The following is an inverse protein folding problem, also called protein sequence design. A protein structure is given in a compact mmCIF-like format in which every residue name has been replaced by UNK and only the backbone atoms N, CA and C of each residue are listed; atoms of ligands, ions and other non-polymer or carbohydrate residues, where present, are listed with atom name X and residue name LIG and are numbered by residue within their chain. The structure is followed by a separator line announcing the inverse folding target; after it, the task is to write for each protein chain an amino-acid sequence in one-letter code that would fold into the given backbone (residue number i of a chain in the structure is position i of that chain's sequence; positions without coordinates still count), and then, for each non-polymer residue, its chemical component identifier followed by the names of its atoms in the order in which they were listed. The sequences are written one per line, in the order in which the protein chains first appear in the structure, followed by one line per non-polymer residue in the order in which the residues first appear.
data_IF_599726831049
#
_entry.id   IF_599726831049
#
_cell.length_a   1.000
_cell.length_b   1.000
_cell.length_c   1.000
_cell.angle_alpha   90.00
_cell.angle_beta   90.00
_cell.angle_gamma   90.00
#
_symmetry.space_group_name_H-M   'P 1'
#
loop_
_entity.id
_entity.type
_entity.pdbx_description
1 polymer ?
#
# COMPACT_ATOMS: atom_id res chain seq x y z
N UNK A 1 15.15 11.36 -25.24
CA UNK A 1 14.65 10.44 -25.13
C UNK A 1 12.76 10.29 -25.07
N UNK A 2 11.99 9.46 -25.53
CA UNK A 2 10.77 9.62 -25.51
C UNK A 2 10.27 8.85 -24.61
N UNK A 3 10.26 9.11 -23.06
CA UNK A 3 9.86 7.98 -22.25
C UNK A 3 8.24 7.15 -21.60
N UNK A 4 7.44 7.36 -22.88
CA UNK A 4 5.87 7.25 -22.80
C UNK A 4 6.42 6.31 -23.62
N UNK A 5 6.87 6.29 -25.07
CA UNK A 5 7.02 5.32 -25.98
C UNK A 5 7.64 3.96 -25.32
N UNK A 6 8.70 4.16 -24.66
CA UNK A 6 9.60 3.29 -24.26
C UNK A 6 8.47 2.43 -22.92
N UNK A 7 7.80 2.92 -22.31
CA UNK A 7 7.35 2.61 -21.19
C UNK A 7 6.34 1.26 -21.68
N UNK A 8 5.60 1.81 -23.11
CA UNK A 8 4.29 1.34 -23.40
C UNK A 8 5.27 -0.01 -24.71
N UNK A 9 6.57 0.00 -25.23
CA UNK A 9 7.32 -0.82 -25.57
C UNK A 9 7.65 -1.72 -24.28
N UNK A 10 8.04 -1.17 -23.42
CA UNK A 10 8.09 -2.75 -22.28
C UNK A 10 6.91 -3.36 -21.77
N UNK A 11 5.79 -2.34 -21.56
CA UNK A 11 4.63 -2.98 -21.27
C UNK A 11 4.33 -3.78 -22.17
N UNK A 12 4.62 -3.77 -23.57
CA UNK A 12 4.49 -4.67 -24.67
C UNK A 12 5.27 -6.00 -24.39
N UNK A 13 6.57 -5.73 -23.91
CA UNK A 13 6.68 -6.95 -23.44
C UNK A 13 6.66 -7.91 -21.97
N UNK A 14 5.19 -7.19 -21.27
CA UNK A 14 4.71 -8.08 -20.47
C UNK A 14 4.90 -7.37 -18.78
N UNK A 15 5.80 -6.01 -19.10
CA UNK A 15 5.75 -5.35 -17.59
C UNK A 15 4.52 -4.32 -17.69
N UNK A 16 4.09 -4.47 -16.31
CA UNK A 16 2.94 -4.63 -15.92
C UNK A 16 3.16 -2.61 -14.67
N UNK A 17 2.33 -2.27 -14.14
CA UNK A 17 2.07 -1.10 -12.99
C UNK A 17 2.20 -0.04 -13.35
N UNK A 18 2.65 1.16 -13.03
CA UNK A 18 2.61 2.34 -12.86
C UNK A 18 4.46 2.44 -13.21
N UNK A 19 4.88 3.42 -13.89
CA UNK A 19 6.63 3.85 -14.20
C UNK A 19 6.81 4.75 -12.70
N UNK A 20 7.07 4.32 -12.18
CA UNK A 20 7.41 4.86 -10.48
C UNK A 20 8.70 5.71 -10.99
N UNK A 21 9.85 5.64 -11.29
CA UNK A 21 11.26 5.83 -11.43
C UNK A 21 12.08 5.78 -13.13
N UNK A 22 12.42 6.99 -12.97
CA UNK A 22 12.95 6.62 -14.60
C UNK A 22 14.64 7.79 -14.64
N UNK A 23 15.57 7.54 -15.08
CA UNK A 23 16.69 8.11 -15.28
C UNK A 23 17.70 7.49 -16.42
N UNK A 24 18.69 8.21 -16.61
CA UNK A 24 19.94 8.35 -17.67
C UNK A 24 21.28 7.96 -17.23
N UNK A 25 21.80 6.79 -17.59
CA UNK A 25 23.21 6.57 -16.99
C UNK A 25 24.16 6.60 -17.80
N UNK A 26 24.74 7.41 -18.17
CA UNK A 26 25.96 7.13 -19.43
C UNK A 26 24.99 7.12 -20.75
N UNK A 27 25.18 6.09 -21.26
CA UNK A 27 24.59 5.65 -22.37
C UNK A 27 23.13 5.30 -22.87
N UNK A 28 23.14 4.38 -21.38
CA UNK A 28 22.00 3.47 -20.76
C UNK A 28 20.69 4.48 -20.11
N UNK A 29 19.49 4.11 -20.56
CA UNK A 29 18.49 4.63 -19.62
C UNK A 29 17.63 3.26 -18.50
N UNK A 30 17.39 3.73 -18.03
CA UNK A 30 16.42 2.61 -16.81
C UNK A 30 15.02 3.73 -16.56
N UNK A 31 14.41 2.22 -16.00
CA UNK A 31 13.40 2.92 -15.77
C UNK A 31 12.31 1.41 -14.83
N UNK A 32 11.78 2.42 -14.25
CA UNK A 32 11.27 1.52 -12.73
C UNK A 32 9.74 1.89 -12.86
N UNK A 33 9.13 0.09 -12.83
CA UNK A 33 7.71 -0.30 -12.78
C UNK A 33 7.13 -1.10 -11.30
N UNK A 34 6.21 -0.09 -10.80
CA UNK A 34 5.73 -0.61 -9.67
C UNK A 34 4.36 -1.21 -9.52
N UNK A 35 3.22 -2.17 -8.93
CA UNK A 35 2.13 -2.23 -8.61
C UNK A 35 1.95 -3.05 -7.56
N UNK A 36 0.94 -3.53 -6.54
CA UNK A 36 1.01 -4.13 -5.37
C UNK A 36 1.14 -5.55 -5.87
N UNK A 37 2.33 -6.13 -4.76
CA UNK A 37 3.30 -6.69 -4.86
C UNK A 37 3.87 -7.12 -6.70
N UNK A 38 4.33 -6.38 -6.90
CA UNK A 38 5.01 -6.49 -7.89
C UNK A 38 5.88 -5.24 -8.06
N UNK A 39 6.98 -5.53 -8.89
CA UNK A 39 8.24 -4.55 -9.37
C UNK A 39 8.74 -5.30 -10.17
N UNK A 40 9.20 -4.29 -11.22
CA UNK A 40 10.17 -4.32 -12.58
C UNK A 40 11.00 -3.59 -12.86
N UNK A 41 12.16 -3.57 -13.05
CA UNK A 41 13.21 -3.01 -13.80
C UNK A 41 13.52 -2.99 -14.90
N UNK A 42 14.09 -2.08 -15.26
CA UNK A 42 14.65 -2.26 -17.05
C UNK A 42 15.85 -0.74 -17.10
N UNK A 43 16.99 -1.99 -17.74
CA UNK A 43 18.12 -0.68 -18.14
C UNK A 43 17.77 -1.30 -19.93
N UNK A 44 18.18 -0.45 -20.99
CA UNK A 44 18.34 0.15 -22.20
C UNK A 44 19.08 0.52 -22.73
N UNK A 45 20.03 0.49 -23.78
CA UNK A 45 20.57 1.00 -24.82
C UNK A 45 19.65 1.53 -25.78
N UNK A 46 19.31 3.19 -25.64
CA UNK A 46 18.30 3.53 -26.93
C UNK A 46 19.05 3.59 -27.76
N UNK A 47 20.05 3.12 -28.25
CA UNK A 47 21.01 3.82 -30.09
C UNK A 47 20.93 2.40 -30.30
N UNK A 48 21.56 1.31 -29.62
CA UNK A 48 20.73 -0.25 -30.22
C UNK A 48 19.57 -1.37 -29.47
N UNK A 49 18.73 -0.96 -28.97
CA UNK A 49 17.46 -1.32 -28.52
C UNK A 49 17.65 -2.05 -27.64
N UNK A 50 18.93 -2.61 -27.55
CA UNK A 50 19.13 -4.13 -26.38
C UNK A 50 18.74 -3.83 -25.23
N UNK A 51 18.25 -4.94 -24.43
CA UNK A 51 17.78 -4.26 -23.08
C UNK A 51 17.65 -5.22 -22.10
N UNK A 52 18.19 -4.98 -20.87
CA UNK A 52 17.84 -6.03 -19.50
C UNK A 52 16.89 -5.56 -18.75
N UNK A 53 16.00 -6.56 -18.74
CA UNK A 53 14.93 -6.37 -17.42
C UNK A 53 15.03 -7.97 -16.33
N UNK A 54 14.76 -7.09 -15.10
CA UNK A 54 14.53 -7.96 -13.73
C UNK A 54 12.86 -7.42 -13.08
N UNK A 55 12.40 -8.80 -13.52
CA UNK A 55 10.80 -8.68 -12.79
C UNK A 55 10.90 -9.62 -11.92
N UNK A 56 10.19 -8.82 -10.58
CA UNK A 56 9.69 -9.79 -9.47
C UNK A 56 8.27 -9.24 -9.07
N UNK A 57 7.64 -10.64 -8.63
CA UNK A 57 6.28 -11.11 -8.33
C UNK A 57 6.91 -11.62 -6.64
N UNK A 58 6.15 -10.87 -5.80
CA UNK A 58 6.47 -10.87 -4.19
C UNK A 58 5.25 -11.90 -3.94
N UNK A 59 3.85 -12.76 -4.60
CA UNK A 59 3.43 -13.46 -4.46
C UNK A 59 2.12 -12.99 -3.28
N UNK A 60 0.86 -13.58 -3.20
CA UNK A 60 0.05 -13.03 -2.76
C UNK A 60 0.07 -12.54 -1.62
N UNK A 61 0.81 -12.78 -0.82
CA UNK A 61 0.88 -12.20 0.85
C UNK A 61 1.53 -10.63 0.72
N UNK A 62 2.06 -10.44 -0.22
CA UNK A 62 2.70 -9.32 -1.02
C UNK A 62 1.49 -8.15 -1.53
N UNK A 63 1.11 -8.90 -2.16
CA UNK A 63 -0.10 -8.31 -2.72
C UNK A 63 -1.06 -7.93 -1.94
N UNK A 64 -1.58 -8.95 -0.90
CA UNK A 64 -2.42 -8.31 -0.17
C UNK A 64 -2.07 -7.42 0.91
N UNK A 65 -1.00 -7.21 1.24
CA UNK A 65 0.27 -6.66 2.11
C UNK A 65 -0.05 -4.94 1.55
N UNK A 66 0.30 -4.77 0.26
CA UNK A 66 0.12 -3.46 -0.60
C UNK A 66 -1.25 -3.16 -0.82
N UNK A 67 -1.80 -3.81 -0.80
CA UNK A 67 -3.46 -3.69 -1.15
C UNK A 67 -4.03 -2.95 0.24
N UNK A 68 -3.56 -3.55 1.57
CA UNK A 68 -4.16 -3.19 2.95
C UNK A 68 -3.35 -2.07 3.26
N UNK A 69 -2.01 -1.66 2.87
CA UNK A 69 -1.24 -0.31 2.96
C UNK A 69 -2.01 0.52 1.84
N UNK A 70 -2.50 0.51 1.04
CA UNK A 70 -2.68 1.33 -0.37
C UNK A 70 -1.29 1.40 -1.22
N UNK A 71 -0.36 0.56 -0.92
CA UNK A 71 1.37 0.89 -1.63
C UNK A 71 1.12 0.63 -3.05
N UNK A 72 1.53 1.19 -3.64
CA UNK A 72 1.64 1.23 -5.33
C UNK A 72 0.40 0.69 -5.84
N UNK A 73 -0.98 1.00 -5.27
CA UNK A 73 -2.06 0.71 -5.76
C UNK A 73 -2.90 2.23 -6.24
N UNK A 74 -3.37 1.32 -7.38
CA UNK A 74 -4.38 2.73 -7.92
C UNK A 74 -5.30 3.81 -7.36
N UNK A 75 -5.45 4.98 -7.22
CA UNK A 75 -5.87 5.94 -6.57
C UNK A 75 -7.30 5.71 -6.31
N UNK A 76 -7.83 5.01 -7.32
CA UNK A 76 -9.36 4.44 -6.34
C UNK A 76 -9.29 3.77 -5.48
N UNK A 77 -8.30 2.73 -5.25
CA UNK A 77 -8.25 2.08 -4.16
C UNK A 77 -7.75 2.71 -2.89
N UNK A 78 -7.25 3.83 -2.89
CA UNK A 78 -6.73 4.71 -1.56
C UNK A 78 -7.88 5.40 -1.71
N UNK A 79 -8.87 6.21 -2.04
CA UNK A 79 -10.43 6.67 -2.02
C UNK A 79 -11.02 5.06 -1.30
N UNK A 80 -11.13 4.10 -1.44
CA UNK A 80 -11.97 3.06 -0.95
C UNK A 80 -11.41 2.72 0.25
N UNK A 81 -10.24 2.97 0.91
CA UNK A 81 -9.57 2.71 1.90
C UNK A 81 -9.29 3.60 3.10
N UNK A 82 -9.82 5.21 2.22
CA UNK A 82 -10.08 5.88 3.26
C UNK A 82 -11.85 6.10 3.42
N UNK A 83 -12.59 6.13 2.54
CA UNK A 83 -13.79 5.79 2.91
C UNK A 83 -14.40 4.80 3.84
N UNK A 84 -13.75 3.35 3.66
CA UNK A 84 -13.59 2.33 4.36
C UNK A 84 -13.48 2.64 5.93
N UNK A 85 -12.05 3.18 6.05
CA UNK A 85 -11.66 3.49 7.42
C UNK A 85 -12.53 4.76 7.95
N UNK A 86 -12.80 5.67 7.38
CA UNK A 86 -14.23 7.07 7.70
C UNK A 86 -15.77 5.83 8.50
N UNK A 87 -15.98 5.26 7.75
CA UNK A 87 -17.49 4.17 7.62
C UNK A 87 -16.84 3.47 9.43
N UNK A 88 -15.63 2.94 9.22
CA UNK A 88 -15.72 1.88 10.34
C UNK A 88 -15.11 2.80 11.73
N UNK A 89 -14.62 4.25 11.37
CA UNK A 89 -14.13 4.80 12.67
C UNK A 89 -16.01 5.70 13.51
N UNK A 90 -16.82 5.95 12.12
CA UNK A 90 -18.11 6.29 12.37
C UNK A 90 -19.22 5.43 13.50
N UNK A 91 -18.78 4.22 12.62
CA UNK A 91 -19.87 2.88 13.59
C UNK A 91 -18.71 3.07 14.79
N UNK A 92 -17.64 2.31 15.08
CA UNK A 92 -16.90 2.14 16.01
C UNK A 92 -17.12 3.09 17.42
N UNK A 93 -17.10 4.79 16.82
CA UNK A 93 -17.33 5.65 17.79
C UNK A 93 -18.94 5.46 18.34
N UNK A 94 -19.73 5.37 17.52
CA UNK A 94 -21.31 5.38 17.35
C UNK A 94 -21.36 3.96 18.35
N UNK A 95 -20.24 3.24 18.16
CA UNK A 95 -20.95 2.04 19.27
C UNK A 95 -20.28 2.38 20.72
N UNK A 96 -19.21 2.79 20.68
CA UNK A 96 -18.56 3.26 21.70
C UNK A 96 -19.39 4.22 22.77
N UNK A 97 -19.99 5.24 21.86
CA UNK A 97 -21.12 6.12 22.88
C UNK A 97 -21.80 5.40 23.29
N UNK A 98 -22.85 4.78 22.22
CA UNK A 98 -24.54 3.91 22.92
C UNK A 98 -23.46 2.78 23.74
N UNK A 99 -22.56 2.50 23.92
CA UNK A 99 -22.15 1.44 24.84
C UNK A 99 -21.84 2.17 26.41
N UNK A 100 -21.44 3.03 26.37
CA UNK A 100 -21.02 3.95 27.30
C UNK A 100 -22.22 4.70 27.79
N UNK A 101 -23.15 5.09 27.17
CA UNK A 101 -24.32 6.29 27.32
C UNK A 101 -25.24 5.47 27.85
N UNK A 102 -26.04 3.91 27.27
CA UNK A 102 -26.83 3.35 27.74
C UNK A 102 -26.55 2.77 29.07
N UNK A 103 -27.57 2.78 30.21
CA UNK A 103 -26.76 1.85 31.37
C UNK A 103 -26.86 0.56 31.01
N UNK A 104 -28.12 -0.11 30.70
CA UNK A 104 -27.74 -1.32 30.15
C UNK A 104 -26.55 -2.21 29.90
N UNK A 105 -25.70 -1.71 28.98
CA UNK A 105 -24.62 -1.37 28.30
C UNK A 105 -23.27 -0.87 28.85
N UNK A 106 -23.59 0.42 29.70
CA UNK A 106 -22.68 0.94 30.45
C UNK A 106 -21.21 0.28 31.12
N UNK A 107 -21.58 -0.52 32.03
CA UNK A 107 -20.52 -1.61 32.95
C UNK A 107 -19.57 -2.62 31.66
N UNK A 108 -20.48 -3.33 30.89
CA UNK A 108 -19.40 -3.61 29.63
C UNK A 108 -18.29 -3.05 29.08
N UNK A 109 -18.82 -1.85 28.50
CA UNK A 109 -18.37 -0.99 27.57
C UNK A 109 -17.42 -0.31 28.26
N UNK A 110 -17.30 -0.06 29.47
CA UNK A 110 -16.19 0.70 30.39
C UNK A 110 -15.52 -0.57 30.82
N UNK A 111 -15.68 -1.60 31.32
CA UNK A 111 -14.68 -2.64 31.09
C UNK A 111 -13.65 -3.07 30.15
N UNK A 112 -14.28 -3.41 28.84
CA UNK A 112 -13.76 -3.24 27.38
C UNK A 112 -12.75 -2.55 27.47
N UNK A 113 -13.35 -0.73 27.54
CA UNK A 113 -11.93 0.07 27.53
C UNK A 113 -11.20 0.23 28.41
N UNK A 114 -11.88 -0.22 29.38
CA UNK A 114 -10.25 -0.31 30.30
C UNK A 114 -9.38 -1.34 30.34
N UNK A 115 -9.78 -2.30 30.17
CA UNK A 115 -8.78 -3.37 29.81
C UNK A 115 -8.03 -3.46 28.51
N UNK A 116 -8.84 -2.80 26.94
CA UNK A 116 -8.69 -2.34 26.17
C UNK A 116 -7.26 -1.30 25.93
N UNK A 117 -7.75 -0.11 26.53
CA UNK A 117 -6.41 0.36 27.10
C UNK A 117 -5.35 0.25 27.99
N UNK A 118 -5.45 -0.93 29.17
CA UNK A 118 -4.76 -1.06 29.97
C UNK A 118 -3.40 -1.72 29.08
N UNK A 119 -4.16 -2.88 28.18
CA UNK A 119 -3.40 -3.85 27.14
C UNK A 119 -2.58 -2.52 25.93
N UNK A 120 -2.86 -1.93 25.40
CA UNK A 120 -2.76 -0.84 24.90
C UNK A 120 -1.26 0.10 25.44
N UNK A 121 -1.13 0.30 26.59
CA UNK A 121 -0.79 1.36 27.20
C UNK A 121 0.48 -0.33 27.52
N UNK A 122 0.09 -1.04 27.93
CA UNK A 122 1.21 -2.21 28.45
C UNK A 122 2.26 -2.80 27.46
N UNK A 123 1.37 -2.96 25.85
CA UNK A 123 2.04 -2.86 24.70
C UNK A 123 2.83 -1.71 24.02
N UNK A 124 2.61 -0.54 24.39
CA UNK A 124 3.46 0.29 24.33
C UNK A 124 4.41 0.70 24.84
N UNK A 125 4.63 0.44 25.74
CA UNK A 125 5.80 0.37 26.92
C UNK A 125 6.46 -0.63 26.61
N UNK A 126 6.12 -2.08 26.55
CA UNK A 126 7.06 -3.06 26.05
C UNK A 126 7.54 -2.54 24.67
N UNK A 127 7.11 -2.27 23.46
CA UNK A 127 7.38 -1.65 22.21
C UNK A 127 8.63 -0.36 22.45
N UNK A 128 8.50 -0.16 23.97
CA UNK A 128 9.43 1.41 23.77
C UNK A 128 10.60 1.19 24.63
N UNK A 129 10.72 -0.46 25.23
CA UNK A 129 12.11 -0.83 25.46
C UNK A 129 12.91 -1.77 24.88
#
# INVERSE_FOLDING_TARGET
MDWLRLAEDLRALGLRGRVADRGEAGEEVWISFRAPGYAADAQVDPKTGAYRMVVTDYGLVAVLNDLHKGRDAPGGWKLFLDLSALFLALVSLTGLLLGVLLPKSRRAALLVLGLGGLLFLALALYAVR
#
